data_IF_151569594207
#
_entry.id   IF_151569594207
#
_cell.length_a   1.000
_cell.length_b   1.000
_cell.length_c   1.000
_cell.angle_alpha   90.00
_cell.angle_beta   90.00
_cell.angle_gamma   90.00
#
_symmetry.space_group_name_H-M   'P 1'
#
loop_
_entity.id
_entity.type
_entity.pdbx_description
1 polymer ?
#
# COMPACT_ATOMS: atom_id res chain seq x y z
N UNK A 1 2.76 52.19 -14.02
CA UNK A 1 1.86 51.77 -12.32
C UNK A 1 0.76 50.99 -12.87
N UNK A 2 0.21 51.21 -13.53
CA UNK A 2 -1.25 50.46 -13.90
C UNK A 2 -0.98 48.85 -14.73
N UNK A 3 0.46 48.66 -15.51
CA UNK A 3 0.67 47.36 -15.31
C UNK A 3 1.18 46.58 -14.55
N UNK A 4 1.96 47.44 -13.11
CA UNK A 4 2.40 46.40 -12.39
C UNK A 4 1.60 46.22 -11.48
N UNK A 5 0.09 46.65 -11.38
CA UNK A 5 -1.02 46.09 -9.87
C UNK A 5 -1.91 45.40 -11.39
N UNK A 6 -1.62 44.59 -12.69
CA UNK A 6 -2.44 43.77 -12.94
C UNK A 6 -1.75 42.96 -13.02
N UNK A 7 -0.01 42.82 -12.99
CA UNK A 7 0.81 41.77 -12.97
C UNK A 7 0.90 41.29 -11.14
N UNK A 8 0.43 41.96 -10.26
CA UNK A 8 0.02 41.61 -8.73
C UNK A 8 -1.68 40.89 -8.61
N UNK A 9 -1.65 41.59 -8.99
CA UNK A 9 -3.67 40.82 -9.08
C UNK A 9 -3.72 39.56 -10.01
N UNK A 10 -2.91 39.32 -10.81
CA UNK A 10 -2.49 37.85 -11.61
C UNK A 10 -1.82 37.03 -10.87
N UNK A 11 -0.85 37.33 -10.22
CA UNK A 11 0.11 36.56 -9.61
C UNK A 11 -0.75 35.97 -8.09
N UNK A 12 -1.59 37.12 -7.78
CA UNK A 12 -2.27 36.82 -6.45
C UNK A 12 -3.60 35.90 -6.66
N UNK A 13 -4.09 35.98 -7.72
CA UNK A 13 -5.41 34.94 -8.44
C UNK A 13 -4.86 33.60 -8.69
N UNK A 14 -3.52 33.40 -8.75
CA UNK A 14 -3.30 32.38 -9.58
C UNK A 14 -2.61 32.07 -8.35
N UNK A 15 -1.56 32.38 -7.40
CA UNK A 15 -1.59 32.09 -6.02
C UNK A 15 -2.79 31.30 -5.45
N UNK A 16 -4.17 32.15 -5.46
CA UNK A 16 -5.33 31.48 -4.60
C UNK A 16 -5.69 30.00 -5.52
N UNK A 17 -5.45 30.01 -6.49
CA UNK A 17 -5.72 28.59 -6.92
C UNK A 17 -5.34 27.59 -7.10
N UNK A 18 -3.50 27.92 -6.83
CA UNK A 18 -2.71 26.71 -6.28
C UNK A 18 -3.43 26.24 -5.19
N UNK A 19 -3.32 27.16 -3.85
CA UNK A 19 -3.78 27.19 -2.39
C UNK A 19 -5.40 26.54 -2.46
N UNK A 20 -5.94 26.47 -3.14
CA UNK A 20 -7.55 25.97 -2.85
C UNK A 20 -7.01 24.04 -3.94
N UNK A 21 -6.32 23.90 -5.02
CA UNK A 21 -5.59 23.03 -5.21
C UNK A 21 -5.08 22.37 -4.39
N UNK A 22 -3.91 22.70 -3.32
CA UNK A 22 -3.24 21.77 -2.39
C UNK A 22 -4.11 21.93 -1.37
N UNK A 23 -5.40 22.48 -0.94
CA UNK A 23 -6.75 22.05 -0.05
C UNK A 23 -7.55 20.80 -0.80
N UNK A 24 -8.03 20.99 -1.95
CA UNK A 24 -8.65 19.77 -2.85
C UNK A 24 -7.00 18.45 -2.79
N UNK A 25 -6.31 18.81 -2.88
CA UNK A 25 -5.70 17.37 -2.93
C UNK A 25 -5.28 16.85 -1.29
N UNK A 26 -4.96 17.80 -0.46
CA UNK A 26 -5.01 17.65 1.34
C UNK A 26 -6.43 16.59 1.65
N UNK A 27 -7.08 16.77 1.49
CA UNK A 27 -8.56 16.59 1.47
C UNK A 27 -8.46 15.72 1.21
N UNK A 28 -8.77 15.14 -0.62
CA UNK A 28 -8.73 14.02 -1.14
C UNK A 28 -7.91 12.85 -0.78
N UNK A 29 -6.58 13.35 -0.23
CA UNK A 29 -5.44 12.04 0.35
C UNK A 29 -6.42 11.82 2.09
N UNK A 30 -6.63 12.73 2.69
CA UNK A 30 -7.00 12.61 3.51
C UNK A 30 -8.66 10.99 3.78
N UNK A 31 -9.70 11.64 2.90
CA UNK A 31 -10.34 10.82 2.31
C UNK A 31 -10.25 9.38 1.65
N UNK A 32 -9.39 9.60 1.07
CA UNK A 32 -8.24 8.07 0.74
C UNK A 32 -7.76 7.29 1.72
N UNK A 33 -7.27 7.79 2.96
CA UNK A 33 -6.82 7.20 3.81
C UNK A 33 -7.83 6.53 4.62
N UNK A 34 -8.95 7.39 4.94
CA UNK A 34 -10.38 6.83 5.24
C UNK A 34 -11.45 5.82 4.87
N UNK A 35 -11.06 5.82 3.36
CA UNK A 35 -11.80 4.70 2.43
C UNK A 35 -10.92 3.62 2.69
N UNK A 36 -9.74 3.22 2.94
CA UNK A 36 -8.20 2.49 3.26
C UNK A 36 -8.46 1.64 4.02
N UNK A 37 -9.23 2.36 5.20
CA UNK A 37 -9.02 2.23 6.35
C UNK A 37 -10.70 0.81 6.55
N UNK A 38 -11.38 1.36 5.86
CA UNK A 38 -13.07 1.34 5.68
C UNK A 38 -12.56 -0.63 4.69
N UNK A 39 -12.10 -0.03 3.55
CA UNK A 39 -12.05 -1.32 3.11
C UNK A 39 -11.36 -2.59 3.54
N UNK A 40 -10.22 -2.61 4.20
CA UNK A 40 -9.83 -2.93 5.07
C UNK A 40 -10.70 -3.88 5.89
N UNK A 41 -11.38 -2.74 7.20
CA UNK A 41 -12.60 -3.14 7.62
C UNK A 41 -13.60 -4.67 6.97
N UNK A 42 -14.14 -4.13 5.75
CA UNK A 42 -14.62 -4.82 5.17
C UNK A 42 -13.80 -6.44 5.13
N UNK A 43 -13.02 -6.33 4.16
CA UNK A 43 -11.92 -7.47 3.67
C UNK A 43 -11.91 -8.67 5.38
N UNK A 44 -11.47 -8.03 6.54
CA UNK A 44 -11.40 -8.42 7.62
C UNK A 44 -12.37 -9.54 7.66
N UNK A 45 -13.64 -8.64 8.46
CA UNK A 45 -14.66 -9.39 8.64
C UNK A 45 -15.27 -10.42 7.78
N UNK A 46 -15.29 -10.53 6.19
CA UNK A 46 -15.90 -11.38 5.40
C UNK A 46 -14.50 -12.70 5.70
N UNK A 47 -13.18 -12.39 5.76
CA UNK A 47 -12.65 -13.27 5.43
C UNK A 47 -12.51 -14.49 7.24
N UNK A 48 -12.94 -13.20 8.00
CA UNK A 48 -12.86 -14.07 9.38
C UNK A 48 -14.06 -14.83 9.01
N UNK A 49 -15.33 -14.12 8.74
CA UNK A 49 -16.66 -15.35 8.64
C UNK A 49 -16.27 -16.62 7.96
N UNK A 50 -15.30 -16.25 6.64
CA UNK A 50 -15.33 -18.00 6.02
C UNK A 50 -14.17 -18.67 7.03
N UNK A 51 -13.29 -18.18 7.76
CA UNK A 51 -12.03 -18.82 8.75
C UNK A 51 -13.43 -19.48 9.64
N UNK A 52 -14.18 -19.04 10.12
CA UNK A 52 -15.28 -19.72 11.30
C UNK A 52 -16.28 -19.97 10.34
N UNK A 53 -16.50 -20.42 9.54
CA UNK A 53 -17.51 -21.45 8.58
C UNK A 53 -16.33 -22.73 8.20
N UNK A 54 -15.04 -22.27 7.65
CA UNK A 54 -14.35 -23.71 7.50
C UNK A 54 -14.15 -24.18 8.76
N UNK A 55 -13.58 -23.57 9.65
CA UNK A 55 -13.46 -24.37 11.12
C UNK A 55 -14.43 -24.98 11.72
N UNK A 56 -16.09 -24.57 11.46
CA UNK A 56 -17.18 -25.28 11.54
C UNK A 56 -17.60 -26.59 11.24
N UNK A 57 -17.45 -26.47 9.66
CA UNK A 57 -17.80 -27.50 8.91
C UNK A 57 -16.30 -28.73 9.50
N UNK A 58 -15.13 -28.41 9.25
CA UNK A 58 -14.35 -29.33 10.06
C UNK A 58 -14.48 -29.91 11.10
N UNK A 59 -14.74 -29.09 12.31
CA UNK A 59 -15.31 -30.21 13.37
C UNK A 59 -16.49 -30.57 13.61
N UNK A 60 -17.35 -30.56 12.54
CA UNK A 60 -19.00 -31.11 12.21
C UNK A 60 -18.78 -32.47 11.97
N UNK A 61 -19.64 -33.49 12.86
CA UNK A 61 -19.60 -35.02 12.86
C UNK A 61 -21.02 -34.79 12.35
N UNK A 62 -21.93 -33.70 12.04
CA UNK A 62 -23.13 -33.68 11.73
C UNK A 62 -23.64 -33.37 9.89
N UNK A 63 -22.90 -33.24 9.47
CA UNK A 63 -22.91 -32.87 8.28
C UNK A 63 -22.52 -34.62 6.72
N UNK A 64 -22.97 -34.37 6.25
CA UNK A 64 -22.91 -35.95 5.13
C UNK A 64 -21.17 -35.69 4.71
N UNK A 65 -20.53 -36.87 4.99
CA UNK A 65 -19.47 -36.89 4.30
C UNK A 65 -19.33 -35.87 3.10
N UNK A 66 -19.64 -36.14 2.48
CA UNK A 66 -19.22 -35.91 1.15
C UNK A 66 -19.79 -34.33 0.56
N UNK A 67 -20.74 -33.92 1.57
CA UNK A 67 -21.21 -32.38 1.19
C UNK A 67 -19.71 -31.73 2.09
N UNK A 68 -19.71 -32.21 3.56
CA UNK A 68 -18.77 -31.51 3.94
C UNK A 68 -17.24 -31.80 3.39
N UNK A 69 -16.36 -32.64 2.85
CA UNK A 69 -15.48 -32.32 1.61
C UNK A 69 -15.81 -31.46 0.51
N UNK A 70 -16.92 -31.42 0.16
CA UNK A 70 -16.90 -30.27 -0.64
C UNK A 70 -17.27 -28.95 -0.06
N UNK A 71 -17.55 -28.82 0.94
CA UNK A 71 -17.38 -27.61 1.66
C UNK A 71 -16.31 -27.06 2.32
N UNK A 72 -15.54 -27.97 2.50
CA UNK A 72 -13.72 -27.77 2.76
C UNK A 72 -13.34 -27.39 1.74
N UNK A 73 -13.64 -27.66 0.05
CA UNK A 73 -13.00 -27.22 -0.82
C UNK A 73 -13.95 -25.75 -1.11
N UNK A 74 -14.80 -25.05 -1.07
CA UNK A 74 -14.96 -24.09 -1.46
C UNK A 74 -15.22 -23.37 -0.08
N UNK A 75 -14.94 -23.26 0.86
CA UNK A 75 -14.11 -21.97 1.78
C UNK A 75 -13.13 -21.44 1.80
N UNK A 76 -12.09 -22.66 1.42
CA UNK A 76 -10.55 -22.53 1.30
C UNK A 76 -10.24 -21.29 -0.36
N UNK A 77 -11.01 -21.86 -1.01
CA UNK A 77 -11.16 -21.29 -2.38
C UNK A 77 -11.65 -19.72 -1.81
N UNK A 78 -13.20 -19.51 -1.88
CA UNK A 78 -13.62 -18.51 -0.88
C UNK A 78 -12.55 -17.35 0.04
N UNK A 79 -12.07 -18.11 0.58
CA UNK A 79 -10.85 -17.25 1.16
C UNK A 79 -9.81 -16.62 0.74
N UNK A 80 -9.27 -17.77 0.10
CA UNK A 80 -8.44 -17.10 -1.07
C UNK A 80 -8.61 -15.71 -2.23
N UNK A 81 -9.64 -15.72 -2.44
CA UNK A 81 -10.50 -14.85 -3.45
C UNK A 81 -10.43 -13.81 -2.95
N UNK A 82 -11.00 -13.86 -1.47
CA UNK A 82 -11.28 -12.51 -1.00
C UNK A 82 -9.93 -11.91 -0.55
N UNK A 83 -9.26 -12.64 0.15
CA UNK A 83 -7.91 -12.18 0.53
C UNK A 83 -6.81 -11.68 -0.75
N UNK A 84 -7.03 -12.60 -1.61
CA UNK A 84 -6.23 -11.85 -3.16
C UNK A 84 -7.16 -10.88 -3.30
N UNK A 85 -8.34 -10.18 -3.39
CA UNK A 85 -9.04 -9.31 -3.75
C UNK A 85 -8.84 -8.01 -3.19
N UNK A 86 -8.22 -8.51 -1.47
CA UNK A 86 -7.68 -7.55 -0.51
C UNK A 86 -6.56 -7.08 -0.29
N UNK A 87 -5.39 -7.60 -1.09
CA UNK A 87 -4.54 -7.70 -1.23
C UNK A 87 -4.07 -6.67 -2.71
N UNK A 88 -5.21 -6.61 -3.80
CA UNK A 88 -5.35 -6.37 -4.47
C UNK A 88 -5.67 -4.40 -4.55
N UNK A 89 -6.52 -4.28 -3.71
CA UNK A 89 -7.07 -3.49 -3.08
C UNK A 89 -6.41 -2.84 -2.14
N UNK A 90 -5.27 -3.22 -1.57
CA UNK A 90 -4.08 -2.34 -1.10
C UNK A 90 -3.17 -1.91 -1.74
N UNK A 91 -2.60 -2.52 -2.66
CA UNK A 91 -2.00 -2.22 -3.90
C UNK A 91 -2.36 -0.78 -4.08
N UNK A 92 -3.54 -1.17 -5.07
CA UNK A 92 -4.41 -0.17 -5.70
C UNK A 92 -4.69 1.41 -4.48
N UNK A 93 -5.06 1.22 -3.57
CA UNK A 93 -4.95 1.98 -2.85
C UNK A 93 -3.80 2.87 -2.38
N UNK A 94 -2.72 2.45 -2.04
CA UNK A 94 -1.07 2.62 -2.16
C UNK A 94 -0.60 3.42 -3.37
N UNK A 95 -1.25 2.89 -4.35
CA UNK A 95 -0.77 4.02 -5.23
C UNK A 95 -1.60 4.88 -5.66
N UNK A 96 -2.66 5.11 -5.06
CA UNK A 96 -3.11 6.47 -5.16
C UNK A 96 -2.74 7.38 -3.92
N UNK A 97 -2.21 7.12 -2.86
CA UNK A 97 -2.41 7.68 -1.70
C UNK A 97 -0.83 8.20 -2.51
N UNK A 98 0.10 7.79 -2.96
CA UNK A 98 1.28 8.05 -3.39
C UNK A 98 1.43 8.97 -4.38
N UNK A 99 0.01 9.02 -5.57
CA UNK A 99 0.00 10.07 -6.34
C UNK A 99 -0.61 11.19 -5.85
N UNK A 100 -1.37 11.22 -4.69
CA UNK A 100 -1.76 12.52 -4.22
C UNK A 100 -0.63 12.95 -3.35
N UNK A 101 0.30 12.28 -2.66
CA UNK A 101 1.33 12.91 -1.71
C UNK A 101 2.44 13.26 -2.90
N UNK A 102 2.71 13.01 -4.10
CA UNK A 102 3.59 13.61 -5.16
C UNK A 102 2.71 15.07 -5.26
N UNK A 103 1.48 15.47 -5.51
CA UNK A 103 0.90 16.21 -6.47
C UNK A 103 0.89 17.38 -5.23
N UNK A 104 0.42 17.55 -3.67
CA UNK A 104 0.87 17.88 -2.48
C UNK A 104 2.37 18.23 -2.60
N UNK A 105 3.00 17.62 -2.80
CA UNK A 105 4.55 17.41 -2.39
C UNK A 105 4.81 19.06 -3.26
N UNK A 106 4.22 18.95 -4.65
CA UNK A 106 4.52 19.69 -5.76
C UNK A 106 4.07 21.30 -5.56
N UNK A 107 2.84 20.93 -5.41
CA UNK A 107 1.64 22.39 -4.77
C UNK A 107 2.42 22.95 -3.57
N UNK A 108 2.74 22.62 -2.99
CA UNK A 108 3.30 23.21 -1.72
C UNK A 108 4.84 23.66 -1.73
N UNK A 109 5.55 22.60 -2.68
CA UNK A 109 7.06 23.42 -2.81
C UNK A 109 6.25 24.62 -3.86
N UNK A 110 5.58 24.96 -4.68
CA UNK A 110 5.81 26.20 -5.63
C UNK A 110 4.97 27.35 -4.83
N UNK A 111 3.99 27.06 -3.87
CA UNK A 111 3.58 28.11 -2.88
C UNK A 111 4.70 28.40 -1.94
N UNK A 112 6.02 27.58 -1.80
CA UNK A 112 7.06 27.89 -0.68
C UNK A 112 6.92 27.65 0.46
N UNK A 113 5.92 26.03 0.56
CA UNK A 113 5.55 25.50 2.04
C UNK A 113 5.56 24.27 1.68
N UNK A 114 6.88 23.92 2.05
CA UNK A 114 7.34 22.51 1.51
C UNK A 114 7.16 21.44 2.68
N UNK A 115 6.03 21.45 3.07
CA UNK A 115 5.98 20.59 4.97
C UNK A 115 6.06 19.28 4.59
N UNK A 116 5.61 18.48 2.72
CA UNK A 116 5.66 16.81 3.02
C UNK A 116 7.25 16.47 2.59
N UNK A 117 8.02 16.94 1.60
CA UNK A 117 9.03 17.05 1.53
C UNK A 117 10.25 17.12 2.66
N UNK A 118 9.85 17.88 3.62
CA UNK A 118 10.99 17.84 5.11
C UNK A 118 10.78 16.45 5.97
N UNK A 119 11.33 15.34 5.70
CA UNK A 119 11.32 14.31 6.40
C UNK A 119 12.27 14.02 7.71
N UNK A 120 12.00 13.57 8.85
CA UNK A 120 12.86 13.38 9.69
C UNK A 120 13.62 12.16 9.39
N UNK A 121 14.67 12.28 9.78
CA UNK A 121 15.56 11.15 9.37
C UNK A 121 15.77 10.54 10.43
N UNK A 122 15.72 8.90 10.71
CA UNK A 122 15.52 7.88 10.71
C UNK A 122 17.36 7.87 11.88
N UNK A 123 17.05 8.39 13.28
CA UNK A 123 17.89 7.56 13.90
C UNK A 123 18.27 6.02 14.22
N UNK A 124 17.31 5.65 14.92
CA UNK A 124 17.23 4.22 15.72
C UNK A 124 17.58 3.24 14.26
N UNK A 125 18.52 1.88 14.73
CA UNK A 125 18.60 0.49 13.78
C UNK A 125 17.11 -0.09 14.02
N UNK A 126 17.20 -0.88 13.02
CA UNK A 126 15.83 -1.73 12.54
C UNK A 126 16.40 -2.72 13.57
N UNK A 127 16.78 -3.13 14.71
CA UNK A 127 17.43 -3.96 15.24
C UNK A 127 17.25 -3.25 16.78
N UNK A 128 16.28 -1.82 16.58
CA UNK A 128 16.41 -1.19 18.09
C UNK A 128 14.65 -1.49 17.81
N UNK A 129 13.84 -2.57 18.58
CA UNK A 129 12.72 -2.76 18.57
C UNK A 129 12.13 -1.53 20.02
N UNK A 130 12.21 -0.93 20.28
CA UNK A 130 11.47 0.29 20.88
C UNK A 130 11.68 1.34 20.73
N UNK A 131 12.49 1.49 19.50
CA UNK A 131 13.02 2.67 18.92
C UNK A 131 11.82 2.66 17.91
N UNK A 132 11.80 4.21 17.12
CA UNK A 132 11.21 4.72 15.90
C UNK A 132 11.92 4.14 15.32
N UNK A 133 11.35 3.65 14.07
CA UNK A 133 11.20 3.44 12.72
C UNK A 133 10.66 3.34 11.59
N UNK A 134 10.86 3.72 10.39
CA UNK A 134 9.99 4.05 9.22
C UNK A 134 9.34 3.52 8.58
N UNK A 135 8.72 2.86 8.96
CA UNK A 135 8.19 1.34 8.68
C UNK A 135 6.95 2.21 7.75
N UNK A 136 6.19 1.78 6.12
CA UNK A 136 5.40 1.73 6.28
C UNK A 136 3.95 1.25 5.85
N UNK A 137 2.90 1.87 7.02
CA UNK A 137 1.67 1.01 7.30
C UNK A 137 1.01 0.34 5.91
N UNK A 138 0.97 1.34 4.97
CA UNK A 138 0.18 0.90 3.47
C UNK A 138 1.07 -0.53 3.24
N UNK A 139 2.25 -0.91 3.28
CA UNK A 139 3.10 -2.22 2.84
C UNK A 139 2.90 -2.94 4.08
N UNK A 140 2.92 -2.77 5.69
CA UNK A 140 2.59 -3.63 6.41
C UNK A 140 1.00 -4.22 6.26
N UNK A 141 0.09 -3.54 5.57
CA UNK A 141 -1.06 -4.25 5.07
C UNK A 141 -1.15 -5.03 4.17
N UNK A 142 -0.06 -4.47 3.09
CA UNK A 142 0.13 -5.31 1.82
C UNK A 142 0.42 -6.62 2.25
N UNK A 143 1.73 -6.68 3.02
CA UNK A 143 2.02 -7.81 3.40
C UNK A 143 1.05 -8.90 4.22
N UNK A 144 0.38 -8.39 5.50
CA UNK A 144 -0.71 -9.05 5.72
C UNK A 144 -1.82 -9.82 5.25
N UNK A 145 -2.46 -8.66 4.30
CA UNK A 145 -2.96 -9.23 3.18
C UNK A 145 -2.43 -10.49 2.18
N UNK A 146 -1.16 -10.35 1.44
CA UNK A 146 -0.54 -11.23 1.14
C UNK A 146 0.05 -12.56 1.78
N UNK A 147 0.13 -12.42 3.27
CA UNK A 147 0.33 -13.74 3.86
C UNK A 147 -1.07 -14.71 4.00
N UNK A 148 -2.38 -13.86 4.72
CA UNK A 148 -3.25 -14.51 4.57
C UNK A 148 -3.91 -15.37 3.45
N UNK A 149 -3.59 -14.44 2.10
CA UNK A 149 -4.10 -15.02 0.53
C UNK A 149 -2.97 -16.53 0.65
N UNK A 150 -1.82 -16.27 1.03
CA UNK A 150 -1.05 -17.75 1.22
C UNK A 150 -1.54 -18.68 1.78
N UNK A 151 -1.92 -18.49 2.79
CA UNK A 151 -2.41 -19.49 4.12
C UNK A 151 -3.95 -19.89 3.60
N UNK A 152 -4.57 -19.17 2.96
CA UNK A 152 -5.79 -19.62 1.91
C UNK A 152 -5.42 -20.89 1.28
N UNK A 153 -4.23 -20.39 0.40
CA UNK A 153 -3.49 -21.39 -0.65
C UNK A 153 -3.22 -22.66 0.49
N UNK A 154 -2.68 -22.39 0.64
CA UNK A 154 -1.95 -24.09 2.14
C UNK A 154 -3.31 -24.53 2.46
N UNK A 155 -4.67 -24.22 2.39
CA UNK A 155 -5.58 -24.69 3.14
C UNK A 155 -6.07 -25.21 1.96
N UNK A 156 -6.58 -24.81 1.18
CA UNK A 156 -6.90 -25.13 -0.23
C UNK A 156 -6.34 -26.49 -0.71
N UNK A 157 -4.72 -26.29 -0.98
CA UNK A 157 -4.09 -27.79 -1.46
C UNK A 157 -3.97 -28.73 -0.61
N UNK A 158 -4.06 -28.53 0.88
CA UNK A 158 -4.39 -29.67 1.89
C UNK A 158 -5.85 -30.16 1.72
N UNK A 159 -6.86 -29.51 1.83
CA UNK A 159 -8.44 -29.90 1.67
C UNK A 159 -8.10 -30.69 0.49
N UNK A 160 -7.89 -30.14 -1.25
CA UNK A 160 -7.66 -30.80 -2.01
C UNK A 160 -6.88 -32.32 -2.34
N UNK A 161 -5.66 -32.25 -1.70
CA UNK A 161 -4.70 -33.35 -1.23
C UNK A 161 -5.71 -34.67 -0.10
N UNK A 162 -6.17 -34.42 0.46
CA UNK A 162 -7.58 -34.86 1.50
C UNK A 162 -8.52 -35.17 0.67
N UNK A 163 -8.90 -34.82 -0.40
CA UNK A 163 -10.12 -35.22 -1.02
C UNK A 163 -10.07 -36.75 -1.01
N UNK A 164 -11.37 -37.69 -0.94
CA UNK A 164 -11.77 -39.32 -0.88
C UNK A 164 -11.07 -40.09 -2.12
N UNK A 165 -11.10 -38.70 -3.42
CA UNK A 165 -10.98 -39.41 -4.85
C UNK A 165 -9.26 -39.32 -4.76
N UNK A 166 -8.38 -38.58 -4.00
CA UNK A 166 -6.88 -38.35 -4.15
C UNK A 166 -6.27 -39.37 -2.80
N UNK A 167 -6.29 -40.64 -3.34
CA UNK A 167 -4.75 -41.32 -1.98
C UNK A 167 -3.56 -41.08 -2.30
N UNK A 168 -3.21 -39.72 -2.02
CA UNK A 168 -1.75 -39.63 -1.31
C UNK A 168 -1.05 -39.57 -0.50
N UNK A 169 -0.44 -40.41 -0.25
CA UNK A 169 0.20 -41.10 1.49
C UNK A 169 1.24 -39.65 1.49
N UNK A 170 1.04 -38.73 2.09
CA UNK A 170 1.77 -37.23 3.02
C UNK A 170 2.56 -37.81 3.70
N UNK A 171 2.82 -39.49 4.44
CA UNK A 171 3.54 -39.63 5.72
C UNK A 171 4.89 -39.37 5.84
N UNK A 172 5.56 -39.36 4.76
CA UNK A 172 7.36 -38.99 4.79
C UNK A 172 7.55 -37.36 5.05
N UNK A 173 6.61 -36.57 5.16
CA UNK A 173 6.78 -35.21 5.42
C UNK A 173 6.74 -34.59 7.06
N UNK A 174 6.37 -35.54 7.73
CA UNK A 174 6.03 -35.55 9.29
C UNK A 174 7.58 -34.97 10.31
N UNK A 175 8.68 -35.64 10.12
CA UNK A 175 10.15 -35.37 10.17
C UNK A 175 10.58 -34.23 10.38
N UNK A 176 10.49 -33.57 8.93
CA UNK A 176 11.29 -32.74 8.56
C UNK A 176 10.72 -31.40 8.91
N UNK A 177 9.00 -31.47 8.81
CA UNK A 177 8.47 -30.46 9.00
C UNK A 177 8.48 -29.30 9.67
N UNK A 178 8.69 -30.00 10.95
CA UNK A 178 9.05 -28.76 12.31
C UNK A 178 10.60 -27.64 12.19
N UNK A 179 11.30 -28.55 11.74
CA UNK A 179 12.26 -27.49 11.05
C UNK A 179 12.29 -26.45 10.03
N UNK A 180 11.53 -27.24 8.77
CA UNK A 180 11.06 -26.25 8.01
C UNK A 180 10.16 -25.07 8.17
N UNK A 181 9.33 -25.65 8.84
CA UNK A 181 8.29 -24.58 9.79
C UNK A 181 8.82 -23.61 10.62
N UNK A 182 10.05 -24.00 11.19
CA UNK A 182 10.48 -22.97 12.23
C UNK A 182 11.46 -21.67 11.18
N UNK A 183 12.41 -22.60 10.52
CA UNK A 183 13.01 -22.05 9.30
C UNK A 183 12.29 -21.33 8.69
N UNK A 184 11.45 -21.79 7.58
CA UNK A 184 10.40 -20.68 6.72
C UNK A 184 9.76 -19.90 7.59
N UNK A 185 9.45 -19.52 9.40
CA UNK A 185 8.74 -18.56 10.18
C UNK A 185 10.03 -17.29 10.06
N UNK A 186 10.56 -17.87 10.97
CA UNK A 186 12.36 -16.98 10.25
C UNK A 186 12.65 -16.72 9.19
N UNK A 187 12.50 -16.84 8.12
CA UNK A 187 12.65 -16.33 6.94
C UNK A 187 11.29 -15.40 6.47
N UNK A 188 10.26 -15.74 6.69
CA UNK A 188 8.81 -14.60 6.45
C UNK A 188 8.91 -13.35 7.34
N UNK A 189 9.64 -13.69 8.51
CA UNK A 189 9.52 -12.50 9.50
C UNK A 189 10.75 -11.64 9.18
N UNK A 190 12.13 -12.07 8.39
CA UNK A 190 13.00 -11.23 7.91
C UNK A 190 12.14 -10.82 6.42
N UNK A 191 11.99 -11.25 5.45
CA UNK A 191 11.05 -10.55 4.78
C UNK A 191 9.92 -9.54 4.84
N UNK A 192 9.42 -9.67 6.27
CA UNK A 192 8.33 -8.88 6.54
C UNK A 192 9.13 -7.74 6.86
N UNK A 193 10.18 -7.75 7.53
CA UNK A 193 10.61 -6.40 7.92
C UNK A 193 11.64 -5.83 7.01
N UNK A 194 12.12 -6.71 5.75
CA UNK A 194 12.69 -5.87 4.58
C UNK A 194 11.56 -5.32 3.86
N UNK A 195 10.37 -6.01 3.52
CA UNK A 195 9.57 -5.06 2.43
C UNK A 195 8.92 -4.45 2.95
N UNK A 196 8.84 -4.16 4.52
CA UNK A 196 7.90 -3.28 4.98
C UNK A 196 8.45 -1.54 4.99
N UNK A 197 9.85 -1.94 5.09
CA UNK A 197 10.42 -0.30 5.03
C UNK A 197 10.12 0.78 3.95
N UNK A 198 9.96 1.85 4.87
CA UNK A 198 9.16 3.28 3.98
C UNK A 198 10.38 3.44 3.23
N UNK A 199 10.26 4.56 2.46
CA UNK A 199 10.99 5.17 1.81
C UNK A 199 12.29 6.36 2.64
N UNK A 200 12.10 6.79 3.90
CA UNK A 200 12.73 7.14 4.45
C UNK A 200 13.68 6.19 5.09
N UNK A 201 13.18 4.53 5.24
CA UNK A 201 13.97 4.01 5.42
C UNK A 201 15.37 3.39 4.97
N UNK A 202 15.01 3.84 3.82
CA UNK A 202 16.34 3.32 2.44
C UNK A 202 17.41 4.81 2.04
N UNK A 203 17.27 5.68 2.70
CA UNK A 203 18.16 7.09 2.40
C UNK A 203 19.08 6.58 3.35
N UNK A 204 20.27 7.06 1.96
CA UNK A 204 21.60 6.83 2.68
C UNK A 204 22.50 7.52 3.93
N UNK A 205 23.60 6.83 4.48
CA UNK A 205 23.84 6.89 5.66
C UNK A 205 24.49 8.20 5.61
N UNK A 206 25.02 8.81 4.76
CA UNK A 206 25.61 10.34 5.04
C UNK A 206 24.21 11.04 4.87
N UNK A 207 23.31 11.03 4.86
CA UNK A 207 22.44 12.03 5.39
C UNK A 207 21.74 11.66 6.78
N UNK A 208 21.86 10.86 7.42
CA UNK A 208 21.41 10.30 8.86
C UNK A 208 22.36 11.44 10.06
N UNK A 209 22.90 12.13 9.62
CA UNK A 209 23.79 13.25 10.41
C UNK A 209 22.68 14.48 10.52
N UNK A 210 21.70 14.98 9.97
CA UNK A 210 21.01 15.79 9.77
C UNK A 210 19.63 15.06 10.32
N UNK A 211 18.97 16.19 11.68
CA UNK A 211 17.62 15.86 12.46
C UNK A 211 16.65 15.46 10.81
N UNK A 212 16.85 16.01 9.79
CA UNK A 212 15.69 16.36 8.75
C UNK A 212 16.13 15.97 7.81
N UNK A 213 15.78 15.78 6.59
CA UNK A 213 15.78 15.74 4.85
C UNK A 213 15.34 16.13 4.24
N UNK A 214 15.38 16.63 2.98
CA UNK A 214 14.66 17.00 1.83
C UNK A 214 14.27 15.69 0.93
N UNK A 215 13.10 15.14 0.81
CA UNK A 215 12.98 13.95 0.15
C UNK A 215 13.64 14.01 -1.85
N UNK A 216 13.23 15.62 -2.15
CA UNK A 216 13.94 15.29 -3.72
C UNK A 216 14.60 16.21 -3.83
N UNK A 217 16.16 17.08 -3.13
CA UNK A 217 16.77 17.83 -3.36
C UNK A 217 17.84 17.66 -4.63
N UNK A 218 17.78 16.36 -5.25
CA UNK A 218 18.72 16.50 -6.05
C UNK A 218 17.84 15.53 -7.52
N UNK A 219 16.12 15.93 -7.96
CA UNK A 219 15.75 15.52 -8.95
C UNK A 219 15.40 16.76 -9.82
N UNK A 220 16.04 18.01 -9.02
CA UNK A 220 15.71 19.18 -9.93
C UNK A 220 16.37 19.53 -11.32
N UNK A 221 17.38 18.52 -11.60
CA UNK A 221 18.73 18.78 -12.23
C UNK A 221 17.42 18.35 -13.24
N UNK A 222 16.87 17.23 -13.61
CA UNK A 222 15.86 16.26 -14.48
C UNK A 222 14.44 17.59 -15.20
N UNK A 223 13.83 17.42 -14.05
CA UNK A 223 12.52 17.91 -13.97
C UNK A 223 12.20 18.76 -14.77
N UNK A 224 13.37 19.96 -15.87
CA UNK A 224 13.27 21.23 -15.95
C UNK A 224 12.30 20.54 -17.60
N UNK A 225 12.52 19.49 -18.26
CA UNK A 225 12.01 19.08 -19.05
C UNK A 225 10.54 18.39 -18.91
N UNK A 226 10.11 18.20 -18.23
CA UNK A 226 8.30 18.30 -17.97
C UNK A 226 7.82 19.41 -17.37
N UNK A 227 7.89 20.19 -16.85
CA UNK A 227 7.63 21.69 -16.64
C UNK A 227 7.77 22.21 -18.07
N UNK A 228 8.81 22.51 -19.01
CA UNK A 228 8.62 22.24 -20.08
C UNK A 228 7.93 21.67 -21.13
N UNK A 229 7.18 20.70 -21.22
CA UNK A 229 6.22 19.57 -21.67
C UNK A 229 4.50 20.69 -21.40
N UNK A 230 4.68 20.63 -19.87
CA UNK A 230 3.23 20.76 -19.16
C UNK A 230 3.14 22.41 -19.49
N UNK A 231 4.24 22.92 -19.52
CA UNK A 231 4.03 24.29 -20.30
C UNK A 231 3.72 24.63 -21.33
N UNK A 232 4.65 24.15 -22.34
CA UNK A 232 3.70 23.44 -23.99
C UNK A 232 2.68 23.25 -24.44
N UNK A 233 2.18 22.47 -23.23
CA UNK A 233 0.75 22.07 -23.21
C UNK A 233 -0.65 23.09 -22.57
N UNK A 234 -0.19 23.76 -21.62
CA UNK A 234 -1.00 25.03 -21.23
C UNK A 234 -0.97 26.01 -22.16
N UNK A 235 0.48 26.57 -23.20
CA UNK A 235 0.14 27.08 -24.19
C UNK A 235 0.02 26.53 -24.97
N UNK A 236 -0.68 25.43 -25.36
CA UNK A 236 -1.61 25.11 -26.48
C UNK A 236 -3.18 25.50 -26.30
N UNK A 237 -3.60 25.34 -24.96
CA UNK A 237 -4.92 25.65 -24.67
C UNK A 237 -5.90 26.45 -25.19
N UNK A 238 -4.99 27.99 -25.54
CA UNK A 238 -6.06 29.43 -25.82
C UNK A 238 -6.02 29.13 -27.06
N UNK A 239 -5.50 28.60 -28.23
CA UNK A 239 -5.62 28.20 -29.13
C UNK A 239 -6.80 27.56 -29.63
N UNK A 240 -7.38 27.02 -28.94
CA UNK A 240 -8.66 25.77 -29.48
C UNK A 240 -9.70 26.77 -29.22
N UNK A 241 -9.65 27.89 -28.33
CA UNK A 241 -10.92 28.64 -28.40
C UNK A 241 -11.21 29.96 -29.36
N UNK A 242 -10.18 29.38 -30.32
CA UNK A 242 -10.18 31.05 -31.27
C UNK A 242 -10.80 30.21 -32.84
N UNK A 243 -10.80 28.77 -32.11
CA UNK A 243 -11.32 27.99 -33.72
C UNK A 243 -12.55 27.17 -33.84
N UNK A 244 -13.54 27.81 -32.61
CA UNK A 244 -14.98 27.70 -32.78
C UNK A 244 -15.60 28.62 -32.79
#
# INVERSE_FOLDING_TARGET
MHRAYIELTLKEYKKEKLEKALEIALDTRKFEIGLYWKRTGYFVIFIGAVFVGYYTILSSDKIEKEQQSWLLLILPALGFLLSLLWHMANRGSKFWQENWEAHIEELSTHLGIPIFGIIKSRKHSICNVMGQYPFSVSKVNQMVSLFITISWVLVFIKEVLSFPSLKIDLSFLKEISFWIFIIGLLIILLVIIFQCRGFAAKTPKKRKNADYFYNYGEKKKCECHLWCKIKQLIKKIPLIESLS
#
